data_IF_345583554066
#
_entry.id   IF_345583554066
#
_cell.length_a   1.000
_cell.length_b   1.000
_cell.length_c   1.000
_cell.angle_alpha   90.00
_cell.angle_beta   90.00
_cell.angle_gamma   90.00
#
_symmetry.space_group_name_H-M   'P 1'
#
loop_
_entity.id
_entity.type
_entity.pdbx_description
1 polymer ?
#
# COMPACT_ATOMS: atom_id res chain seq x y z
N UNK A 1 -5.17 -7.50 -20.40
CA UNK A 1 -4.99 -6.65 -19.80
C UNK A 1 -5.33 -6.69 -18.53
N UNK A 2 -4.18 -5.25 -17.84
CA UNK A 2 -4.19 -4.80 -16.25
C UNK A 2 -5.70 -4.84 -16.06
N UNK A 3 -5.66 -3.47 -16.85
CA UNK A 3 -7.50 -2.73 -16.61
C UNK A 3 -8.23 -3.57 -16.85
N UNK A 4 -8.89 -4.85 -17.61
CA UNK A 4 -9.12 -5.63 -17.71
C UNK A 4 -9.50 -6.80 -16.73
N UNK A 5 -8.37 -7.09 -16.50
CA UNK A 5 -8.43 -7.68 -15.01
C UNK A 5 -9.34 -7.17 -13.54
N UNK A 6 -8.99 -6.26 -13.60
CA UNK A 6 -9.44 -4.97 -12.32
C UNK A 6 -10.75 -4.91 -12.35
N UNK A 7 -11.40 -4.49 -13.90
CA UNK A 7 -13.00 -4.65 -14.07
C UNK A 7 -13.93 -5.80 -13.31
N UNK A 8 -13.20 -6.91 -12.84
CA UNK A 8 -13.63 -8.36 -13.17
C UNK A 8 -13.61 -8.30 -11.56
N UNK A 9 -13.08 -7.77 -10.84
CA UNK A 9 -13.18 -7.96 -9.26
C UNK A 9 -14.20 -7.12 -8.73
N UNK A 10 -14.89 -7.81 -7.88
CA UNK A 10 -16.18 -7.16 -7.09
C UNK A 10 -15.62 -7.10 -5.77
N UNK A 11 -14.19 -7.43 -5.28
CA UNK A 11 -13.85 -6.86 -4.37
C UNK A 11 -12.37 -6.77 -4.12
N UNK A 12 -11.79 -6.13 -2.89
CA UNK A 12 -10.70 -5.92 -2.99
C UNK A 12 -9.78 -6.23 -1.83
N UNK A 13 -9.43 -7.51 -1.67
CA UNK A 13 -8.94 -8.44 -0.26
C UNK A 13 -7.35 -8.10 0.17
N UNK A 14 -6.79 -8.82 0.61
CA UNK A 14 -5.56 -8.45 1.18
C UNK A 14 -5.03 -9.19 0.27
N UNK A 15 -5.43 -10.35 -0.14
CA UNK A 15 -4.61 -11.48 -0.76
C UNK A 15 -4.36 -10.91 -2.09
N UNK A 16 -5.56 -9.92 -2.72
CA UNK A 16 -5.10 -9.35 -4.03
C UNK A 16 -4.36 -8.58 -3.97
N UNK A 17 -4.64 -7.74 -2.73
CA UNK A 17 -3.10 -7.05 -3.01
C UNK A 17 -1.95 -7.19 -2.83
N UNK A 18 -1.46 -8.09 -2.03
CA UNK A 18 -0.19 -9.46 -2.22
C UNK A 18 0.13 -9.69 -3.44
N UNK A 19 -0.85 -10.12 -4.31
CA UNK A 19 -0.89 -10.77 -5.42
C UNK A 19 -0.68 -10.16 -6.25
N UNK A 20 -1.27 -8.96 -6.16
CA UNK A 20 -0.77 -7.60 -7.15
C UNK A 20 0.97 -7.35 -7.36
N UNK A 21 0.75 -6.73 -6.05
CA UNK A 21 2.39 -6.43 -5.45
C UNK A 21 3.47 -7.35 -5.60
N UNK A 22 3.28 -8.89 -5.33
CA UNK A 22 4.16 -10.11 -5.78
C UNK A 22 4.51 -9.75 -7.87
N UNK A 23 3.25 -9.21 -8.01
CA UNK A 23 3.63 -9.51 -9.47
C UNK A 23 4.67 -8.40 -10.26
N UNK A 24 4.48 -7.17 -9.18
CA UNK A 24 4.70 -5.82 -9.75
C UNK A 24 6.35 -6.31 -9.32
N UNK A 25 6.79 -7.06 -8.28
CA UNK A 25 8.09 -7.18 -7.92
C UNK A 25 8.88 -8.60 -8.81
N UNK A 26 7.88 -9.26 -9.64
CA UNK A 26 9.15 -10.10 -10.04
C UNK A 26 9.04 -9.16 -11.62
N UNK A 27 8.57 -8.32 -11.75
CA UNK A 27 7.75 -7.59 -13.06
C UNK A 27 9.36 -6.91 -13.20
N UNK A 28 9.60 -6.08 -12.15
CA UNK A 28 10.64 -5.02 -11.88
C UNK A 28 12.11 -5.68 -11.26
N UNK A 29 11.70 -7.30 -11.37
CA UNK A 29 13.70 -7.90 -10.69
C UNK A 29 14.54 -7.35 -10.77
N UNK A 30 14.83 -6.70 -12.14
CA UNK A 30 16.29 -6.31 -12.19
C UNK A 30 16.62 -5.27 -12.32
N UNK A 31 15.76 -4.48 -11.80
CA UNK A 31 15.67 -3.11 -11.29
C UNK A 31 15.32 -2.42 -9.76
N UNK A 32 14.70 -3.71 -9.49
CA UNK A 32 14.11 -3.05 -7.66
C UNK A 32 14.76 -3.59 -7.09
N UNK A 33 15.50 -3.61 -5.45
CA UNK A 33 15.88 -4.09 -4.76
C UNK A 33 14.86 -5.50 -4.56
N UNK A 34 15.72 -6.68 -4.21
CA UNK A 34 15.26 -8.13 -4.04
C UNK A 34 14.22 -7.75 -2.82
N UNK A 35 13.34 -8.64 -2.88
CA UNK A 35 12.07 -8.93 -1.78
C UNK A 35 12.50 -9.95 -0.75
N UNK A 36 13.25 -9.18 0.75
CA UNK A 36 13.98 -10.10 1.75
C UNK A 36 13.53 -9.66 2.80
N UNK A 37 14.31 -9.88 3.93
CA UNK A 37 13.61 -9.59 5.11
C UNK A 37 14.83 -8.14 5.19
N UNK A 38 16.20 -8.12 4.65
CA UNK A 38 16.92 -7.16 4.99
C UNK A 38 16.15 -5.58 3.90
N UNK A 39 15.81 -6.31 2.83
CA UNK A 39 15.25 -4.72 2.40
C UNK A 39 14.33 -4.63 3.01
N UNK A 40 13.55 -5.04 4.14
CA UNK A 40 12.27 -4.28 4.65
C UNK A 40 12.22 -3.36 5.39
N UNK A 41 12.88 -3.13 6.04
CA UNK A 41 13.18 -1.99 6.70
C UNK A 41 13.19 -0.79 5.30
N UNK A 42 14.47 -0.97 4.41
CA UNK A 42 14.12 0.40 3.29
C UNK A 42 12.65 0.48 2.84
N UNK A 43 11.57 -0.42 3.15
CA UNK A 43 10.59 -0.17 2.16
C UNK A 43 9.61 0.52 3.58
N UNK A 44 9.82 -0.37 5.00
CA UNK A 44 9.39 0.36 5.76
C UNK A 44 9.62 2.31 5.82
N UNK A 45 11.33 2.60 5.65
CA UNK A 45 11.43 3.80 5.65
C UNK A 45 11.12 4.52 4.46
N UNK A 46 11.23 4.28 3.53
CA UNK A 46 10.49 4.19 2.14
C UNK A 46 9.11 4.94 2.10
N UNK A 47 8.41 4.21 3.02
CA UNK A 47 6.43 4.23 3.24
C UNK A 47 6.54 5.52 4.40
N UNK A 48 7.50 5.63 4.80
CA UNK A 48 7.41 6.59 6.32
C UNK A 48 7.63 8.08 5.07
N UNK A 49 8.44 8.09 4.27
CA UNK A 49 8.80 9.44 3.61
C UNK A 49 7.48 9.39 2.32
N UNK A 50 6.47 8.39 1.65
CA UNK A 50 4.98 8.86 1.50
C UNK A 50 4.44 9.17 2.27
N UNK A 51 4.26 8.77 3.59
CA UNK A 51 3.26 9.11 4.51
C UNK A 51 3.58 10.90 4.76
N UNK A 52 4.77 11.13 4.86
CA UNK A 52 5.17 12.44 4.65
C UNK A 52 4.35 13.80 3.39
N UNK A 53 4.45 12.83 2.49
CA UNK A 53 3.91 13.54 1.69
C UNK A 53 3.05 13.92 1.21
N UNK A 54 1.80 12.63 1.93
CA UNK A 54 0.66 12.54 2.18
C UNK A 54 0.17 14.11 3.25
N UNK A 55 0.90 13.87 4.23
CA UNK A 55 0.61 14.76 5.03
C UNK A 55 1.30 16.63 4.42
N UNK A 56 1.93 16.72 3.84
CA UNK A 56 2.42 18.11 2.98
C UNK A 56 0.85 18.20 2.42
N UNK A 57 1.03 17.58 1.58
CA UNK A 57 -0.75 17.31 0.64
C UNK A 57 -1.55 18.57 1.87
N UNK A 58 -1.80 18.12 2.58
CA UNK A 58 -3.25 18.40 3.73
C UNK A 58 -2.51 19.61 3.81
N UNK A 59 -1.24 19.61 4.63
CA UNK A 59 -0.52 21.12 5.31
C UNK A 59 -0.84 21.97 4.59
N UNK A 60 -0.79 22.08 2.99
CA UNK A 60 -0.74 23.01 1.95
C UNK A 60 -1.69 23.41 1.38
N UNK A 61 -3.19 22.61 1.66
CA UNK A 61 -3.99 22.84 0.90
C UNK A 61 -5.24 22.87 1.83
N UNK A 62 -5.03 22.01 3.10
CA UNK A 62 -5.83 22.70 4.40
C UNK A 62 -6.90 21.26 3.92
N UNK A 63 -7.25 20.84 5.57
CA UNK A 63 -8.48 19.69 5.43
C UNK A 63 -9.49 19.36 4.25
N UNK A 64 -10.11 20.57 4.38
CA UNK A 64 -11.48 21.07 3.76
C UNK A 64 -11.24 21.00 1.55
N UNK A 65 -9.97 21.40 1.93
CA UNK A 65 -9.92 21.58 0.74
C UNK A 65 -9.20 20.09 -0.26
N UNK A 66 -8.67 19.24 0.65
CA UNK A 66 -8.19 18.03 0.23
C UNK A 66 -9.51 17.17 0.17
N UNK A 67 -10.61 16.94 1.34
CA UNK A 67 -11.71 16.17 1.17
C UNK A 67 -12.47 16.63 0.23
N UNK A 68 -12.84 18.25 -0.52
CA UNK A 68 -13.69 18.64 -1.71
C UNK A 68 -13.23 19.11 -3.01
N UNK A 69 -12.11 18.77 -2.89
CA UNK A 69 -11.27 19.28 -4.40
C UNK A 69 -11.43 18.20 -4.96
N UNK A 70 -11.74 17.68 -6.50
CA UNK A 70 -11.63 17.17 -7.08
C UNK A 70 -10.27 16.01 -7.30
N UNK A 71 -9.69 16.93 -8.39
CA UNK A 71 -8.09 17.18 -8.61
C UNK A 71 -6.96 16.25 -7.37
N UNK A 72 -7.79 17.10 -6.23
CA UNK A 72 -6.56 17.17 -4.97
C UNK A 72 -6.94 16.05 -4.81
N UNK A 73 -7.85 15.32 -4.38
CA UNK A 73 -8.78 14.59 -3.97
C UNK A 73 -7.98 13.12 -4.34
N UNK A 74 -8.33 13.07 -5.47
CA UNK A 74 -7.66 11.81 -6.53
C UNK A 74 -6.22 11.67 -6.44
N UNK A 75 -5.34 13.17 -6.17
CA UNK A 75 -4.33 12.71 -6.00
C UNK A 75 -3.35 12.40 -4.45
N UNK A 76 -4.17 12.61 -3.51
CA UNK A 76 -4.47 12.17 -2.26
C UNK A 76 -4.38 10.71 -2.22
N UNK A 77 -5.31 10.60 -2.47
CA UNK A 77 -5.87 8.82 -2.71
C UNK A 77 -5.10 8.12 -3.68
N UNK A 78 -4.47 8.62 -4.30
CA UNK A 78 -3.05 7.85 -4.80
C UNK A 78 -1.93 7.81 -4.24
N UNK A 79 -1.40 9.26 -3.22
CA UNK A 79 -0.70 9.01 -2.64
C UNK A 79 -0.87 7.84 -1.74
N UNK A 80 -1.88 7.68 -0.74
CA UNK A 80 -2.15 6.77 0.32
C UNK A 80 -2.39 5.31 -0.78
N UNK A 81 -2.22 5.73 -1.89
CA UNK A 81 -2.20 3.85 -2.57
C UNK A 81 -0.49 3.22 -2.31
N UNK A 82 0.07 4.69 -2.67
CA UNK A 82 1.67 4.21 -2.52
C UNK A 82 1.89 4.16 -1.64
N UNK A 83 1.19 3.95 0.04
CA UNK A 83 1.59 4.07 1.40
C UNK A 83 1.19 2.91 1.02
N UNK A 84 0.30 2.00 0.83
CA UNK A 84 -0.60 1.10 0.93
C UNK A 84 0.43 -0.19 -0.05
N UNK A 85 0.82 0.05 -0.76
CA UNK A 85 2.17 -0.47 -1.53
C UNK A 85 2.73 -0.88 -1.06
N UNK A 86 3.68 0.24 -0.53
CA UNK A 86 5.17 -0.01 0.28
C UNK A 86 4.74 -0.58 1.45
N UNK A 87 3.42 -0.81 1.99
CA UNK A 87 3.05 -1.87 3.06
C UNK A 87 3.19 -3.47 2.72
N UNK A 88 2.34 -3.36 1.40
CA UNK A 88 2.16 -4.97 1.04
C UNK A 88 4.07 -5.48 0.81
N UNK A 89 4.86 -4.96 0.15
CA UNK A 89 6.07 -4.67 0.43
C UNK A 89 6.75 -5.27 1.25
N UNK A 90 6.29 -4.87 2.53
CA UNK A 90 7.37 -5.39 3.81
C UNK A 90 6.80 -6.30 4.03
N UNK A 91 5.42 -6.85 4.06
CA UNK A 91 4.81 -8.14 4.14
C UNK A 91 5.08 -8.93 3.48
N UNK A 92 5.60 -8.57 2.06
CA UNK A 92 6.40 -9.50 0.78
C UNK A 92 7.55 -10.20 1.56
N UNK A 93 8.59 -8.82 1.74
CA UNK A 93 9.61 -9.12 2.87
C UNK A 93 9.92 -10.29 4.17
N UNK A 94 9.21 -9.99 4.89
CA UNK A 94 8.71 -10.67 5.87
C UNK A 94 7.95 -12.25 6.11
N UNK A 95 7.26 -12.22 4.75
CA UNK A 95 6.73 -13.45 4.15
C UNK A 95 5.29 -13.82 5.19
N UNK A 96 4.79 -12.60 5.57
CA UNK A 96 3.47 -12.62 6.56
C UNK A 96 2.26 -12.76 5.25
N UNK A 97 1.53 -13.74 5.65
CA UNK A 97 0.43 -13.72 4.67
C UNK A 97 -0.88 -13.01 4.65
N UNK A 98 -1.86 -13.11 3.96
CA UNK A 98 -2.89 -12.48 4.47
C UNK A 98 -3.63 -13.04 5.54
N UNK A 99 -3.59 -14.22 5.97
CA UNK A 99 -4.62 -15.10 7.15
C UNK A 99 -3.82 -14.51 8.66
N UNK A 100 -2.29 -14.50 8.26
CA UNK A 100 -1.67 -13.89 9.30
C UNK A 100 -1.93 -12.60 9.55
N UNK A 101 -2.40 -11.96 8.86
CA UNK A 101 -2.45 -10.49 8.92
C UNK A 101 -4.31 -10.17 9.35
N UNK A 102 -4.52 -10.85 8.81
CA UNK A 102 -6.37 -11.16 8.82
C UNK A 102 -6.24 -11.28 10.59
N UNK A 103 -6.01 -12.65 10.81
CA UNK A 103 -5.95 -12.95 12.33
C UNK A 103 -5.50 -11.83 13.62
N UNK A 104 -4.40 -11.29 13.30
CA UNK A 104 -3.83 -10.19 14.04
C UNK A 104 -4.83 -9.29 14.04
N UNK A 105 -5.48 -8.85 13.66
CA UNK A 105 -6.41 -7.75 13.16
C UNK A 105 -7.52 -8.15 13.74
N UNK A 106 -8.21 -8.90 13.70
CA UNK A 106 -9.73 -9.54 14.52
C UNK A 106 -9.20 -9.18 15.87
N UNK A 107 -8.07 -10.07 16.20
CA UNK A 107 -7.50 -10.08 17.25
C UNK A 107 -7.42 -8.75 18.71
N UNK A 108 -6.72 -7.63 17.50
CA UNK A 108 -6.48 -6.45 18.51
C UNK A 108 -8.31 -5.83 18.43
N UNK A 109 -9.01 -6.16 17.11
CA UNK A 109 -10.38 -5.42 17.42
C UNK A 109 -10.99 -6.07 18.64
N UNK A 110 -11.24 -7.18 18.68
CA UNK A 110 -11.60 -7.84 19.39
C UNK A 110 -11.02 -7.35 20.84
N UNK A 111 -9.62 -7.46 21.24
CA UNK A 111 -9.66 -6.84 22.37
C UNK A 111 -9.63 -5.68 23.00
N UNK A 112 -9.77 -4.84 22.10
CA UNK A 112 -9.74 -3.07 22.16
C UNK A 112 -11.21 -2.84 22.36
#
# INVERSE_FOLDING_TARGET
>A
RSERKVKIMNSFSIREMLTMQQTLQEKYSDKWETICPEAGKHKLLWMIGEIGEVVDIIKKNGEIKSLEDGDLRKHLVEEMADVLMYYNDVLLCYGISDEELKEAYISKFEKT
#
